data_IF_898732230482
#
_entry.id   IF_898732230482
#
_cell.length_a   1.000
_cell.length_b   1.000
_cell.length_c   1.000
_cell.angle_alpha   90.00
_cell.angle_beta   90.00
_cell.angle_gamma   90.00
#
_symmetry.space_group_name_H-M   'P 1'
#
loop_
_entity.id
_entity.type
_entity.pdbx_description
1 polymer ?
#
# COMPACT_ATOMS: atom_id res chain seq x y z
N UNK A 1 -56.54 44.49 17.07
CA UNK A 1 -55.64 43.75 15.98
C UNK A 1 -54.64 44.40 15.24
N UNK A 2 -53.70 43.63 15.97
CA UNK A 2 -51.77 44.06 15.99
C UNK A 2 -50.97 43.04 16.39
N UNK A 3 -50.95 41.78 16.28
CA UNK A 3 -49.60 40.92 15.11
C UNK A 3 -48.46 41.10 16.21
N UNK A 4 -48.46 39.79 16.99
CA UNK A 4 -47.39 39.25 17.11
C UNK A 4 -45.95 39.13 16.52
N UNK A 5 -45.08 39.70 16.66
CA UNK A 5 -43.58 39.44 15.92
C UNK A 5 -43.26 38.34 15.73
N UNK A 6 -43.28 37.58 14.85
CA UNK A 6 -43.12 36.07 14.56
C UNK A 6 -41.80 36.05 15.51
N UNK A 7 -41.59 34.76 16.25
CA UNK A 7 -40.25 34.17 16.40
C UNK A 7 -39.39 33.48 15.02
N UNK A 8 -38.68 33.96 14.91
CA UNK A 8 -37.47 33.64 13.87
C UNK A 8 -36.60 33.11 14.45
N UNK A 9 -36.43 31.67 13.98
CA UNK A 9 -35.30 30.99 14.83
C UNK A 9 -33.61 31.57 13.90
N UNK A 10 -32.96 31.98 15.23
CA UNK A 10 -31.60 32.76 14.99
C UNK A 10 -30.46 31.44 14.12
N UNK A 11 -30.90 31.46 12.78
CA UNK A 11 -30.11 30.91 12.20
C UNK A 11 -28.60 31.20 12.14
N UNK A 12 -28.24 31.47 13.43
CA UNK A 12 -26.53 31.67 13.79
C UNK A 12 -25.64 30.32 13.65
N UNK A 13 -25.77 30.33 12.21
CA UNK A 13 -24.59 29.16 11.67
C UNK A 13 -23.42 30.21 11.55
N UNK A 14 -22.84 30.22 12.52
CA UNK A 14 -21.45 30.72 13.25
C UNK A 14 -20.33 29.68 12.83
N UNK A 15 -19.68 30.01 11.73
CA UNK A 15 -18.45 29.12 10.64
C UNK A 15 -17.56 29.86 11.54
N UNK A 16 -17.19 29.22 12.72
CA UNK A 16 -15.61 29.28 13.32
C UNK A 16 -14.77 28.96 12.41
N UNK A 17 -14.41 29.94 12.04
CA UNK A 17 -12.84 29.78 10.89
C UNK A 17 -11.95 29.87 11.51
N UNK A 18 -10.90 28.71 12.64
CA UNK A 18 -9.68 28.46 12.09
C UNK A 18 -8.34 28.57 11.38
N UNK A 19 -7.62 29.70 11.07
CA UNK A 19 -6.47 29.61 10.54
C UNK A 19 -5.34 28.88 11.52
N UNK A 20 -5.41 27.42 10.29
CA UNK A 20 -3.99 26.95 10.05
C UNK A 20 -2.86 27.27 9.82
N UNK A 21 -2.20 27.55 10.68
CA UNK A 21 -0.79 28.20 10.47
C UNK A 21 0.10 26.60 9.73
N UNK A 22 0.59 26.69 8.65
CA UNK A 22 1.17 25.24 8.04
C UNK A 22 2.83 26.12 7.45
N UNK A 23 3.46 25.23 8.42
CA UNK A 23 5.39 25.53 7.84
C UNK A 23 5.37 25.38 6.97
N UNK A 24 6.65 26.02 6.38
CA UNK A 24 7.35 26.24 4.98
C UNK A 24 7.62 24.78 4.19
N UNK A 25 7.56 24.26 3.50
CA UNK A 25 7.95 22.74 3.34
C UNK A 25 6.47 21.83 3.46
N UNK A 26 5.36 22.24 4.52
CA UNK A 26 4.53 21.58 5.03
C UNK A 26 3.22 21.47 3.68
N UNK A 27 2.27 20.87 4.26
CA UNK A 27 0.47 20.83 3.48
C UNK A 27 -0.17 20.54 4.46
N UNK A 28 -1.68 21.06 3.97
CA UNK A 28 -2.83 20.71 4.51
C UNK A 28 -3.01 19.25 4.28
N UNK A 29 -3.51 18.56 4.73
CA UNK A 29 -3.74 16.92 4.78
C UNK A 29 -4.99 17.18 3.57
N UNK A 30 -4.75 16.26 2.58
CA UNK A 30 -5.58 15.85 1.26
C UNK A 30 -6.77 14.83 2.00
N UNK A 31 -6.83 14.53 3.16
CA UNK A 31 -7.48 13.20 2.92
C UNK A 31 -9.06 13.53 2.69
N UNK A 32 -9.24 14.60 3.31
CA UNK A 32 -10.90 14.89 2.85
C UNK A 32 -11.01 15.61 1.83
N UNK A 33 -10.44 16.10 0.84
CA UNK A 33 -10.08 16.45 -0.84
C UNK A 33 -10.09 15.32 -1.36
N UNK A 34 -9.87 13.74 -1.54
CA UNK A 34 -9.69 13.07 -1.79
C UNK A 34 -10.87 12.42 -2.49
N UNK A 35 -11.65 11.43 -3.38
CA UNK A 35 -12.82 10.80 -2.93
C UNK A 35 -12.80 9.87 -2.43
N UNK A 36 -14.25 9.28 -1.35
CA UNK A 36 -14.07 8.77 -0.40
C UNK A 36 -13.63 7.08 -0.99
N UNK A 37 -13.45 6.85 -2.08
CA UNK A 37 -12.88 5.72 -2.68
C UNK A 37 -11.60 5.78 -2.48
N UNK A 38 -11.24 6.52 -2.53
CA UNK A 38 -9.15 7.37 -2.40
C UNK A 38 -8.82 6.78 -0.94
N UNK A 39 -9.82 6.42 -0.17
CA UNK A 39 -9.37 6.38 1.42
C UNK A 39 -9.38 5.20 1.90
N UNK A 40 -8.39 5.11 2.97
CA UNK A 40 -8.48 3.29 3.67
C UNK A 40 -9.57 2.99 3.78
N UNK A 41 -10.00 1.58 3.66
CA UNK A 41 -10.73 0.54 4.03
C UNK A 41 -11.45 1.08 5.35
N UNK A 42 -13.10 0.39 6.14
CA UNK A 42 -13.41 0.51 7.27
C UNK A 42 -13.13 -0.72 8.00
N UNK A 43 -13.12 -0.84 8.69
CA UNK A 43 -12.93 0.78 10.32
C UNK A 43 -11.17 1.12 10.04
N UNK A 44 -11.18 2.15 9.78
CA UNK A 44 -9.94 3.24 10.14
C UNK A 44 -9.56 3.00 11.62
N UNK A 45 -8.05 2.76 11.49
CA UNK A 45 -7.40 2.42 13.00
C UNK A 45 -7.42 3.76 13.33
N UNK A 46 -7.59 3.86 14.78
CA UNK A 46 -7.15 5.04 16.06
C UNK A 46 -6.05 5.82 15.53
N UNK A 47 -5.05 4.82 15.30
CA UNK A 47 -4.04 5.79 14.90
C UNK A 47 -3.98 7.05 13.83
N UNK A 48 -5.14 6.77 12.55
CA UNK A 48 -4.58 7.56 11.60
C UNK A 48 -5.39 8.59 11.99
N UNK A 49 -4.46 9.99 12.29
CA UNK A 49 -5.09 11.47 12.19
C UNK A 49 -6.00 11.88 11.50
N UNK A 50 -7.32 11.97 11.52
CA UNK A 50 -8.24 12.18 10.56
C UNK A 50 -8.97 13.71 10.80
N UNK A 51 -8.24 14.62 11.65
CA UNK A 51 -8.31 16.32 11.98
C UNK A 51 -8.45 16.96 10.72
N UNK A 52 -9.13 17.74 9.97
CA UNK A 52 -9.97 17.97 8.65
C UNK A 52 -8.61 19.67 8.79
N UNK A 53 -8.22 19.92 9.99
CA UNK A 53 -7.03 20.71 9.66
C UNK A 53 -5.41 20.44 9.89
N UNK A 54 -5.30 19.10 9.81
CA UNK A 54 -4.15 18.72 9.56
C UNK A 54 -3.15 18.96 9.16
N UNK A 55 -1.89 18.93 9.23
CA UNK A 55 -0.50 19.26 8.57
C UNK A 55 0.22 18.07 8.03
N UNK A 56 0.44 17.71 7.25
CA UNK A 56 1.41 16.53 6.15
C UNK A 56 2.71 17.35 6.28
N UNK A 57 3.85 16.93 6.46
CA UNK A 57 5.14 17.63 6.83
C UNK A 57 6.19 16.09 6.20
N UNK A 58 7.24 16.52 5.27
CA UNK A 58 7.52 15.74 4.51
C UNK A 58 8.69 15.13 5.63
N UNK A 59 9.34 14.11 6.41
CA UNK A 59 10.51 14.21 7.00
C UNK A 59 11.84 13.81 6.79
N UNK A 60 11.71 13.19 5.08
CA UNK A 60 12.59 12.96 4.13
C UNK A 60 12.99 11.36 3.51
N UNK A 61 13.55 11.12 2.42
CA UNK A 61 13.37 10.00 1.98
C UNK A 61 13.65 8.77 2.70
N UNK A 62 12.95 7.86 3.00
CA UNK A 62 13.27 6.50 3.65
C UNK A 62 13.72 5.22 2.64
N UNK A 63 13.71 5.42 1.16
CA UNK A 63 13.92 4.92 0.01
C UNK A 63 13.79 5.35 -1.03
N UNK A 64 14.96 5.55 -1.98
CA UNK A 64 14.14 5.45 -3.69
C UNK A 64 14.34 4.24 -4.11
N UNK A 65 13.51 3.83 -4.77
CA UNK A 65 13.22 2.94 -6.08
C UNK A 65 13.32 3.28 -7.29
N UNK A 66 13.32 1.89 -7.92
CA UNK A 66 13.34 2.31 -9.71
C UNK A 66 12.02 2.78 -10.10
N UNK A 67 10.84 2.66 -9.35
CA UNK A 67 9.55 2.91 -10.01
C UNK A 67 8.71 4.73 -9.10
N UNK A 68 9.66 4.76 -7.35
CA UNK A 68 9.15 5.79 -7.14
C UNK A 68 10.04 5.95 -5.69
N UNK A 69 10.13 7.00 -5.50
CA UNK A 69 10.69 6.99 -3.69
C UNK A 69 8.93 6.92 -2.56
N UNK A 70 9.87 6.08 -1.92
CA UNK A 70 9.26 6.04 -0.45
C UNK A 70 9.71 7.11 0.57
N UNK A 71 8.95 8.27 1.39
CA UNK A 71 9.64 9.17 2.28
C UNK A 71 8.74 8.78 3.84
N UNK A 72 9.08 9.35 4.55
CA UNK A 72 8.43 9.44 6.28
C UNK A 72 7.66 10.70 5.73
N UNK A 73 6.29 10.35 6.20
CA UNK A 73 5.55 12.07 6.10
C UNK A 73 4.90 11.97 7.65
N UNK A 74 4.97 13.11 8.88
CA UNK A 74 4.48 13.79 9.41
C UNK A 74 2.89 14.25 9.61
N UNK A 75 1.75 13.17 9.73
CA UNK A 75 0.81 14.28 10.04
C UNK A 75 0.67 14.25 11.45
N UNK A 76 0.49 15.86 11.08
CA UNK A 76 -0.07 16.52 12.52
C UNK A 76 -1.28 17.07 12.73
N UNK A 77 -2.11 17.05 13.76
CA UNK A 77 -3.31 17.65 13.61
C UNK A 77 -3.74 17.69 15.47
N UNK A 78 -5.07 18.48 15.46
CA UNK A 78 -5.50 18.29 16.95
C UNK A 78 -5.48 17.69 17.78
N UNK A 79 -6.13 16.03 17.49
CA UNK A 79 -6.35 15.01 17.45
C UNK A 79 -5.12 14.09 17.53
N UNK A 80 -3.85 14.30 17.44
CA UNK A 80 -2.73 13.75 17.56
C UNK A 80 -1.65 13.87 16.60
N UNK A 81 -0.49 12.82 16.31
CA UNK A 81 0.31 13.18 15.54
C UNK A 81 0.90 11.80 14.89
N UNK A 82 0.91 11.62 13.35
CA UNK A 82 1.45 10.11 13.14
C UNK A 82 2.16 10.15 12.07
N UNK A 83 3.19 9.23 11.89
CA UNK A 83 4.16 9.04 10.69
C UNK A 83 3.76 7.96 9.91
N UNK A 84 3.79 8.76 8.69
CA UNK A 84 3.19 7.15 7.78
C UNK A 84 4.41 7.24 6.83
N UNK A 85 4.11 6.27 5.82
CA UNK A 85 4.89 6.34 4.76
C UNK A 85 4.29 6.75 3.36
N UNK A 86 4.90 7.70 2.88
CA UNK A 86 4.52 7.67 1.28
C UNK A 86 5.07 7.71 0.39
N UNK A 87 4.73 6.37 -0.58
CA UNK A 87 5.31 6.22 -1.98
C UNK A 87 4.57 7.34 -3.09
N UNK A 88 5.59 7.51 -3.96
CA UNK A 88 5.39 8.66 -5.05
C UNK A 88 5.93 7.80 -5.69
N UNK A 89 4.86 7.55 -7.10
CA UNK A 89 5.67 7.16 -8.40
C UNK A 89 6.32 8.69 -9.10
N UNK A 90 7.32 8.10 -10.03
CA UNK A 90 8.10 9.11 -10.86
C UNK A 90 6.94 9.07 -12.30
N UNK A 91 7.37 10.06 -12.77
CA UNK A 91 6.83 9.92 -13.98
C UNK A 91 7.66 8.89 -15.17
N UNK A 92 7.64 8.09 -16.22
CA UNK A 92 7.91 7.60 -16.82
C UNK A 92 9.77 7.83 -17.40
N UNK A 93 9.88 9.03 -17.98
CA UNK A 93 11.01 9.61 -18.51
C UNK A 93 12.40 9.45 -16.92
N UNK A 94 11.72 9.29 -15.65
CA UNK A 94 13.02 8.70 -14.65
C UNK A 94 12.87 7.76 -14.34
N UNK A 95 12.38 6.54 -15.23
CA UNK A 95 12.30 5.00 -14.75
C UNK A 95 13.87 4.77 -15.29
N UNK A 96 14.66 4.61 -14.52
CA UNK A 96 16.02 3.40 -15.34
C UNK A 96 15.38 2.13 -15.06
N UNK A 97 15.07 1.42 -16.48
CA UNK A 97 15.30 0.43 -17.08
C UNK A 97 14.08 0.14 -17.96
N UNK A 98 14.21 -0.42 -19.16
CA UNK A 98 12.79 -0.68 -20.08
C UNK A 98 12.73 -2.35 -19.73
N UNK A 99 12.24 -2.71 -18.51
CA UNK A 99 11.19 -4.15 -18.84
C UNK A 99 10.14 -3.83 -18.27
N UNK A 100 9.03 -3.53 -19.49
CA UNK A 100 7.58 -3.75 -18.81
C UNK A 100 6.74 -3.96 -20.08
N UNK A 101 7.06 -4.89 -20.65
CA UNK A 101 6.32 -4.98 -22.13
C UNK A 101 5.36 -6.43 -21.82
N UNK A 102 6.16 -6.81 -20.69
CA UNK A 102 5.03 -8.48 -20.25
C UNK A 102 3.93 -8.33 -18.85
N UNK A 103 4.04 -7.37 -18.41
CA UNK A 103 2.95 -6.88 -17.44
C UNK A 103 1.80 -5.97 -17.35
N UNK A 104 2.24 -5.31 -18.58
CA UNK A 104 0.58 -4.79 -19.53
C UNK A 104 -0.64 -5.14 -20.30
N UNK A 105 0.04 -6.53 -20.35
CA UNK A 105 -1.22 -7.12 -21.52
C UNK A 105 -2.93 -7.24 -20.94
N UNK A 106 -2.83 -6.86 -19.79
CA UNK A 106 -4.63 -7.02 -19.38
C UNK A 106 -5.18 -6.16 -18.79
N UNK A 107 -4.54 -5.05 -18.72
CA UNK A 107 -4.71 -3.96 -18.01
C UNK A 107 -5.73 -2.78 -18.75
N UNK A 108 -6.83 -3.20 -19.77
CA UNK A 108 -7.66 -1.73 -20.65
C UNK A 108 -8.22 -0.51 -19.67
N UNK A 109 -7.21 0.38 -19.82
CA UNK A 109 -8.21 2.11 -19.46
C UNK A 109 -8.98 1.91 -20.26
N UNK A 110 -10.59 2.45 -19.69
CA UNK A 110 -11.66 2.60 -20.43
C UNK A 110 -12.09 3.46 -21.41
N UNK A 111 -10.81 4.77 -21.42
CA UNK A 111 -11.14 5.87 -22.45
C UNK A 111 -10.44 5.96 -22.82
N UNK A 112 -10.23 5.27 -24.09
CA UNK A 112 -10.18 5.91 -25.89
C UNK A 112 -9.02 6.91 -26.01
N UNK A 113 -9.45 8.00 -24.96
CA UNK A 113 -8.51 9.21 -25.61
C UNK A 113 -7.10 9.21 -24.99
N UNK A 114 -7.77 8.35 -22.91
CA UNK A 114 -6.43 8.92 -22.05
C UNK A 114 -5.50 7.35 -22.71
N UNK A 115 -5.73 6.22 -23.18
CA UNK A 115 -4.83 5.33 -23.79
C UNK A 115 -4.41 6.03 -24.63
N UNK A 116 -4.73 6.28 -25.78
CA UNK A 116 -4.05 7.34 -26.97
C UNK A 116 -2.57 8.23 -26.20
N UNK A 117 -3.28 8.69 -25.37
CA UNK A 117 -2.37 9.83 -24.75
C UNK A 117 -1.16 9.07 -24.43
N UNK A 118 -1.43 8.37 -23.38
CA UNK A 118 -0.46 7.22 -22.67
C UNK A 118 0.42 6.51 -23.66
N UNK A 119 -0.28 6.22 -25.21
CA UNK A 119 0.85 5.04 -26.22
C UNK A 119 1.24 6.36 -26.72
N UNK A 120 0.99 8.07 -27.19
CA UNK A 120 1.74 9.09 -27.70
C UNK A 120 2.83 9.38 -26.69
N UNK A 121 3.22 9.11 -25.49
CA UNK A 121 4.03 9.70 -24.67
C UNK A 121 3.96 10.91 -24.27
N UNK A 122 2.59 11.51 -24.27
CA UNK A 122 2.31 12.62 -23.93
C UNK A 122 2.83 13.33 -22.42
N UNK A 123 3.00 14.71 -22.22
CA UNK A 123 3.07 14.65 -20.87
C UNK A 123 2.14 14.67 -19.88
N UNK A 124 0.71 14.97 -20.32
CA UNK A 124 -0.46 14.12 -20.06
C UNK A 124 -0.73 12.81 -20.06
N UNK A 125 -0.42 11.62 -20.93
CA UNK A 125 -0.41 10.62 -20.82
C UNK A 125 0.68 10.01 -20.09
N UNK A 126 1.90 10.29 -19.66
CA UNK A 126 2.63 10.32 -18.75
C UNK A 126 2.31 10.34 -17.01
N UNK A 127 1.97 11.13 -16.95
CA UNK A 127 1.17 11.35 -15.94
C UNK A 127 -0.17 10.72 -15.95
N UNK A 128 -0.71 10.43 -16.61
CA UNK A 128 -1.93 9.84 -16.69
C UNK A 128 -1.40 7.76 -16.32
N UNK A 129 -0.22 7.59 -16.97
CA UNK A 129 0.29 6.18 -16.50
C UNK A 129 0.62 6.04 -15.10
N UNK A 130 1.31 7.22 -15.08
CA UNK A 130 2.09 7.13 -13.16
C UNK A 130 0.52 6.79 -12.33
N UNK A 131 -0.30 8.15 -12.32
CA UNK A 131 -1.37 7.25 -11.95
C UNK A 131 -2.12 6.18 -11.81
N UNK A 132 -1.84 5.42 -12.90
CA UNK A 132 -2.56 3.93 -13.24
C UNK A 132 -1.71 3.16 -12.46
N UNK A 133 -0.59 3.33 -12.00
CA UNK A 133 0.70 2.31 -11.29
C UNK A 133 0.33 2.44 -9.79
N UNK A 134 -0.04 4.01 -9.38
CA UNK A 134 -0.74 4.04 -7.80
C UNK A 134 -1.74 3.83 -7.88
N UNK A 135 -2.76 3.89 -8.82
CA UNK A 135 -3.86 2.88 -8.83
C UNK A 135 -4.03 1.41 -8.58
N UNK A 136 -3.64 0.99 -9.61
CA UNK A 136 -3.19 -0.54 -9.27
C UNK A 136 -2.51 -1.02 -8.05
N UNK A 137 -1.51 -0.44 -7.53
CA UNK A 137 -1.19 -0.85 -6.31
C UNK A 137 -2.15 -0.22 -4.81
N UNK A 138 -2.83 0.45 -5.25
CA UNK A 138 -4.07 1.57 -4.13
C UNK A 138 -5.10 0.17 -4.12
N UNK A 139 -5.37 -0.57 -4.94
CA UNK A 139 -6.56 -1.30 -5.69
C UNK A 139 -6.08 -2.53 -4.41
N UNK A 140 -4.65 -3.47 -5.07
CA UNK A 140 -4.47 -4.37 -4.61
C UNK A 140 -4.01 -4.06 -3.14
N UNK A 141 -3.47 -3.21 -2.19
CA UNK A 141 -3.28 -2.92 -1.23
C UNK A 141 -4.64 -3.17 -0.73
N UNK A 142 -5.34 -2.52 -0.83
CA UNK A 142 -6.70 -2.31 -0.27
C UNK A 142 -7.30 -3.74 0.04
N UNK A 143 -7.30 -4.30 -1.21
CA UNK A 143 -8.16 -5.73 -1.29
C UNK A 143 -7.28 -6.97 -0.36
N UNK A 144 -5.94 -6.95 -0.38
CA UNK A 144 -5.04 -7.32 1.01
C UNK A 144 -5.55 -7.41 1.96
N UNK A 145 -5.31 -6.60 2.29
CA UNK A 145 -5.54 -5.45 4.11
C UNK A 145 -7.53 -6.19 4.27
N UNK A 146 -8.18 -5.85 3.40
CA UNK A 146 -9.21 -5.70 3.96
C UNK A 146 -9.64 -7.94 3.68
N UNK A 147 -8.66 -8.29 3.18
CA UNK A 147 -8.63 -10.14 3.13
C UNK A 147 -7.97 -10.62 4.54
N UNK A 148 -7.04 -9.93 4.66
CA UNK A 148 -6.47 -10.07 6.75
C UNK A 148 -5.21 -10.56 5.94
N UNK A 149 -4.58 -10.36 5.03
CA UNK A 149 -3.61 -10.26 4.79
C UNK A 149 -2.67 -8.89 5.76
N UNK A 150 -1.48 -9.40 5.71
CA UNK A 150 -0.45 -8.19 6.84
C UNK A 150 0.02 -7.61 6.05
N UNK A 151 -0.42 -6.47 5.72
CA UNK A 151 0.26 -5.46 4.71
C UNK A 151 -0.22 -4.35 5.46
N UNK A 152 0.68 -3.44 5.22
CA UNK A 152 0.33 -1.73 5.38
C UNK A 152 -0.98 -1.47 5.28
N UNK A 153 -1.38 -0.80 6.13
CA UNK A 153 -2.62 0.16 6.08
C UNK A 153 -3.04 1.05 4.74
N UNK A 154 -3.52 0.76 4.12
CA UNK A 154 -3.65 2.25 3.19
C UNK A 154 -4.52 3.36 3.43
N UNK A 155 -3.90 4.07 3.99
CA UNK A 155 -4.67 5.72 4.41
C UNK A 155 -5.26 5.89 3.23
N UNK A 156 -4.52 6.73 2.53
CA UNK A 156 -5.03 7.16 1.27
C UNK A 156 -4.09 7.20 -0.24
N UNK A 157 -4.98 7.41 -1.07
CA UNK A 157 -4.31 7.85 -2.56
C UNK A 157 -4.20 9.19 -3.17
N UNK A 158 -3.71 9.78 -3.20
CA UNK A 158 -3.93 11.43 -4.27
C UNK A 158 -3.27 11.13 -5.25
N UNK A 159 -3.67 11.64 -6.62
CA UNK A 159 -3.14 11.29 -7.95
C UNK A 159 -1.72 10.10 -8.13
N UNK A 160 -0.39 10.02 -7.60
CA UNK A 160 0.46 9.66 -7.96
C UNK A 160 1.03 9.29 -6.79
N UNK A 161 0.41 9.80 -4.98
CA UNK A 161 1.13 9.16 -3.68
C UNK A 161 0.11 8.28 -3.10
N UNK A 162 0.83 7.69 -2.89
CA UNK A 162 0.06 6.60 -1.53
C UNK A 162 0.50 6.66 -0.06
N UNK A 163 -0.37 6.90 0.76
CA UNK A 163 0.08 7.40 2.27
C UNK A 163 -0.68 5.94 2.60
N UNK A 164 0.73 4.88 3.53
CA UNK A 164 -0.15 3.88 4.15
C UNK A 164 0.50 3.96 5.47
N UNK A 165 0.59 3.23 6.20
CA UNK A 165 0.85 2.38 7.74
C UNK A 165 2.84 2.81 7.44
N UNK A 166 3.37 3.41 8.27
CA UNK A 166 4.56 3.04 8.30
C UNK A 166 4.57 1.98 9.70
N UNK A 167 5.15 0.47 8.87
CA UNK A 167 5.13 -0.28 9.94
C UNK A 167 6.49 -0.01 10.69
N UNK A 168 6.19 -0.30 11.93
CA UNK A 168 7.37 -0.29 12.98
C UNK A 168 7.38 -1.29 13.79
N UNK A 169 8.71 -1.86 14.71
CA UNK A 169 9.11 -2.80 15.29
C UNK A 169 8.97 -2.39 16.50
N UNK A 170 9.21 -3.26 17.90
CA UNK A 170 8.84 -3.47 19.24
C UNK A 170 9.25 -1.76 19.65
N UNK A 171 10.85 -1.45 19.02
CA UNK A 171 11.38 -0.21 19.15
C UNK A 171 10.80 1.04 18.85
N UNK A 172 9.96 0.74 18.14
CA UNK A 172 9.25 2.20 17.27
C UNK A 172 10.04 2.55 16.31
N UNK A 173 10.96 2.08 15.71
CA UNK A 173 11.68 1.83 14.48
C UNK A 173 11.37 1.33 13.32
N UNK A 174 11.46 1.58 12.19
CA UNK A 174 11.12 1.60 10.67
C UNK A 174 11.32 -0.01 10.25
N UNK A 175 10.45 -1.27 10.51
CA UNK A 175 10.57 -2.65 10.42
C UNK A 175 11.76 -3.03 9.64
N UNK A 176 12.83 -3.81 10.12
CA UNK A 176 13.72 -3.76 9.45
C UNK A 176 12.86 -5.15 7.81
N UNK A 177 13.95 -5.25 7.00
CA UNK A 177 13.65 -6.17 5.98
C UNK A 177 13.88 -8.16 6.57
N UNK A 178 12.84 -8.68 6.49
CA UNK A 178 13.26 -10.06 6.86
C UNK A 178 14.87 -10.45 6.40
N UNK A 179 14.91 -10.25 4.98
CA UNK A 179 16.47 -10.59 4.90
C UNK A 179 17.25 -10.04 5.70
N UNK A 180 17.15 -9.24 6.39
CA UNK A 180 18.56 -8.76 7.42
C UNK A 180 18.81 -9.34 8.47
N UNK A 181 17.05 -9.60 8.83
CA UNK A 181 17.17 -10.31 10.28
C UNK A 181 18.04 -11.43 10.75
N UNK A 182 17.87 -11.84 11.81
CA UNK A 182 18.05 -13.19 12.14
C UNK A 182 17.65 -14.16 13.42
N UNK A 183 16.67 -14.34 13.17
CA UNK A 183 15.52 -14.56 13.98
C UNK A 183 15.74 -15.74 14.90
N UNK A 184 15.75 -16.29 16.37
CA UNK A 184 15.98 -17.66 16.36
C UNK A 184 14.78 -18.39 16.37
N UNK A 185 15.33 -19.89 16.40
CA UNK A 185 14.07 -20.57 15.77
C UNK A 185 12.56 -20.88 15.91
N UNK A 186 12.15 -20.08 17.32
CA UNK A 186 10.79 -19.88 17.61
C UNK A 186 10.40 -19.37 17.06
N UNK A 187 10.83 -18.12 16.59
CA UNK A 187 10.50 -16.87 15.76
C UNK A 187 10.58 -17.01 14.75
N UNK A 188 11.52 -17.95 14.10
CA UNK A 188 11.79 -17.85 12.58
C UNK A 188 10.32 -18.85 12.14
N UNK A 189 9.77 -20.11 12.84
CA UNK A 189 9.02 -20.79 12.50
C UNK A 189 7.32 -19.73 12.79
N UNK A 190 7.39 -19.37 13.69
CA UNK A 190 6.20 -18.20 13.49
C UNK A 190 6.23 -17.41 12.89
N UNK A 191 7.12 -17.24 12.16
CA UNK A 191 7.24 -16.05 10.64
C UNK A 191 6.59 -16.88 9.84
N UNK A 192 7.42 -18.18 9.40
CA UNK A 192 7.09 -18.89 8.34
C UNK A 192 5.79 -19.30 8.66
N UNK A 193 5.09 -19.75 9.47
CA UNK A 193 3.64 -19.61 9.73
C UNK A 193 2.72 -18.30 9.14
N UNK A 194 2.92 -17.55 9.71
CA UNK A 194 2.65 -16.40 9.19
C UNK A 194 2.31 -15.91 7.73
N UNK A 195 3.82 -16.41 7.05
CA UNK A 195 4.06 -15.71 5.81
C UNK A 195 2.89 -17.36 5.06
N UNK A 196 3.08 -18.49 5.44
CA UNK A 196 2.24 -19.19 4.63
C UNK A 196 0.76 -18.87 4.91
N UNK A 197 0.21 -18.15 5.70
CA UNK A 197 -1.30 -17.93 5.91
C UNK A 197 -1.59 -16.78 5.08
N UNK A 198 -0.65 -15.57 5.17
CA UNK A 198 -0.87 -14.46 3.87
C UNK A 198 -0.62 -15.50 2.88
N UNK A 199 0.10 -15.76 2.25
CA UNK A 199 0.01 -16.99 0.93
C UNK A 199 -1.36 -17.33 0.86
N UNK A 200 -1.71 -18.05 1.38
CA UNK A 200 -3.13 -19.28 1.16
C UNK A 200 -4.44 -18.25 1.43
N UNK A 201 -4.00 -16.68 2.08
CA UNK A 201 -5.59 -15.61 1.89
C UNK A 201 -5.09 -15.63 0.52
N UNK A 202 -3.92 -14.63 -0.10
CA UNK A 202 -4.41 -14.57 -1.17
C UNK A 202 -4.52 -15.32 -2.38
N UNK A 203 -3.74 -16.96 -2.72
CA UNK A 203 -4.27 -18.09 -3.22
C UNK A 203 -5.55 -18.00 -3.16
N UNK A 204 -6.56 -18.64 -2.38
CA UNK A 204 -7.83 -18.47 -1.94
C UNK A 204 -8.54 -17.30 -2.75
N UNK A 205 -8.11 -16.41 -2.81
CA UNK A 205 -8.37 -15.17 -3.46
C UNK A 205 -8.11 -15.08 -5.26
N UNK A 206 -7.72 -15.85 -5.76
CA UNK A 206 -6.88 -15.96 -7.08
C UNK A 206 -5.90 -15.11 -7.26
N UNK A 207 -5.16 -14.79 -6.34
CA UNK A 207 -4.00 -13.67 -6.35
C UNK A 207 -2.38 -14.74 -5.84
N UNK A 208 -1.50 -14.09 -6.14
CA UNK A 208 -0.56 -14.37 -5.77
C UNK A 208 0.86 -13.02 -6.33
N UNK A 209 1.51 -13.25 -5.04
CA UNK A 209 2.50 -11.95 -4.95
C UNK A 209 3.28 -12.19 -6.53
N UNK A 210 4.26 -12.53 -6.81
CA UNK A 210 4.95 -12.15 -8.39
C UNK A 210 5.98 -12.15 -8.16
N UNK A 211 6.50 -11.57 -6.69
CA UNK A 211 7.72 -10.80 -6.73
C UNK A 211 8.05 -11.28 -4.76
N UNK A 212 7.55 -12.90 -4.50
CA UNK A 212 7.98 -12.84 -3.08
C UNK A 212 8.90 -13.03 -2.77
N UNK A 213 9.84 -12.57 -1.79
CA UNK A 213 11.18 -12.69 -1.43
C UNK A 213 11.35 -11.92 -0.06
N UNK A 214 12.19 -12.39 0.93
CA UNK A 214 12.76 -11.84 2.15
C UNK A 214 12.74 -10.33 2.09
N UNK A 215 13.34 -10.19 0.85
CA UNK A 215 13.36 -8.63 0.45
C UNK A 215 11.90 -7.67 0.91
N UNK A 216 10.76 -8.03 0.31
CA UNK A 216 9.25 -7.96 0.48
C UNK A 216 8.90 -8.37 1.92
N UNK A 217 9.09 -8.74 2.50
CA UNK A 217 8.67 -8.88 3.76
C UNK A 217 9.41 -7.98 4.92
N UNK A 218 8.60 -7.44 5.34
CA UNK A 218 8.99 -6.91 6.93
C UNK A 218 8.95 -7.25 7.76
N UNK A 219 10.29 -7.54 9.05
CA UNK A 219 9.83 -7.61 10.48
C UNK A 219 9.64 -6.68 11.54
N UNK A 220 8.37 -6.86 11.77
CA UNK A 220 7.92 -5.84 12.75
C UNK A 220 7.48 -6.52 14.30
N UNK A 221 8.61 -6.85 14.64
CA UNK A 221 8.86 -7.45 16.13
C UNK A 221 8.31 -9.21 16.28
N UNK A 222 6.90 -9.30 16.30
CA UNK A 222 6.82 -10.24 16.42
C UNK A 222 5.68 -10.64 15.05
N UNK A 223 5.38 -9.97 14.20
CA UNK A 223 4.55 -9.89 13.21
C UNK A 223 5.16 -9.27 11.43
N UNK A 224 5.14 -10.70 10.67
CA UNK A 224 5.56 -10.55 9.64
C UNK A 224 4.77 -9.17 8.57
N UNK A 225 4.90 -8.66 7.74
CA UNK A 225 4.39 -7.85 7.11
C UNK A 225 5.05 -7.98 5.41
N UNK A 226 4.02 -8.03 4.85
CA UNK A 226 4.23 -8.01 3.03
C UNK A 226 4.38 -7.03 2.51
N UNK A 227 5.27 -6.43 1.70
CA UNK A 227 5.28 -5.35 0.88
C UNK A 227 5.70 -5.26 -0.35
N UNK A 228 5.43 -4.22 -0.88
CA UNK A 228 5.98 -4.37 -2.50
C UNK A 228 4.34 -5.03 -3.06
N UNK A 229 3.27 -4.77 -3.43
CA UNK A 229 2.48 -5.39 -4.01
C UNK A 229 2.13 -5.12 -5.30
N UNK A 230 2.68 -4.27 -6.49
CA UNK A 230 2.14 -3.86 -7.96
C UNK A 230 2.20 -4.60 -8.22
N UNK A 231 3.07 -6.26 -8.46
CA UNK A 231 3.34 -6.78 -9.44
C UNK A 231 2.21 -8.24 -8.91
N UNK A 232 1.30 -8.24 -8.13
CA UNK A 232 0.57 -9.12 -7.87
C UNK A 232 -0.06 -9.77 -8.92
N UNK A 233 -0.34 -10.72 -9.51
CA UNK A 233 -0.76 -11.65 -10.47
C UNK A 233 -1.49 -12.48 -10.21
N UNK A 234 -3.11 -11.98 -11.09
CA UNK A 234 -3.95 -13.17 -11.13
C UNK A 234 -3.37 -15.18 -10.90
N UNK A 235 -4.12 -15.63 -9.93
CA UNK A 235 -3.29 -16.88 -10.18
C UNK A 235 -3.82 -17.83 -11.09
N UNK A 236 -4.98 -17.57 -11.37
CA UNK A 236 -6.26 -18.59 -12.58
C UNK A 236 -6.12 -17.89 -13.67
N UNK A 237 -5.99 -16.21 -13.85
CA UNK A 237 -6.13 -16.05 -15.22
C UNK A 237 -5.09 -15.62 -15.78
N UNK A 238 -4.37 -15.65 -15.37
CA UNK A 238 -2.52 -15.41 -15.69
C UNK A 238 -2.20 -17.18 -16.22
N UNK A 239 -1.86 -17.37 -17.81
CA UNK A 239 -1.29 -18.64 -17.94
C UNK A 239 -0.10 -19.04 -17.14
N UNK A 240 0.73 -17.80 -16.88
CA UNK A 240 1.68 -18.24 -15.70
C UNK A 240 1.65 -17.81 -14.46
N UNK A 241 0.38 -18.16 -13.96
CA UNK A 241 -0.02 -17.65 -12.28
C UNK A 241 0.39 -18.73 -11.34
N UNK A 242 0.54 -19.79 -11.87
CA UNK A 242 1.07 -20.81 -11.07
C UNK A 242 2.61 -21.50 -10.91
N UNK A 243 3.11 -20.97 -12.07
CA UNK A 243 5.02 -20.75 -12.11
C UNK A 243 5.28 -19.45 -10.95
N UNK A 244 4.48 -18.43 -11.21
CA UNK A 244 4.58 -17.26 -10.07
C UNK A 244 4.47 -17.83 -9.27
N UNK A 245 3.43 -18.68 -8.63
CA UNK A 245 3.27 -19.12 -7.32
C UNK A 245 4.19 -20.38 -6.77
N UNK A 246 4.74 -21.13 -7.65
CA UNK A 246 6.05 -21.69 -7.51
C UNK A 246 7.54 -21.01 -7.21
N UNK A 247 7.84 -20.14 -8.06
CA UNK A 247 8.57 -19.26 -7.46
C UNK A 247 8.56 -18.77 -6.23
N UNK A 248 7.52 -17.60 -5.86
CA UNK A 248 7.32 -17.24 -4.48
C UNK A 248 7.26 -18.23 -3.40
N UNK A 249 7.01 -19.45 -3.62
CA UNK A 249 7.22 -20.37 -2.50
C UNK A 249 8.82 -21.19 -2.32
N UNK A 250 9.51 -21.03 -3.29
CA UNK A 250 10.85 -21.45 -3.75
C UNK A 250 11.58 -20.80 -3.24
N UNK A 251 11.67 -19.00 -3.58
CA UNK A 251 12.18 -17.87 -2.55
C UNK A 251 12.06 -17.49 -1.21
N UNK A 252 10.81 -17.63 -0.27
CA UNK A 252 11.11 -18.07 0.71
C UNK A 252 11.30 -19.14 1.61
N UNK A 253 10.89 -20.39 0.89
CA UNK A 253 11.62 -21.59 1.51
C UNK A 253 12.90 -21.86 1.43
N UNK A 254 13.41 -21.63 0.71
CA UNK A 254 15.12 -21.04 0.66
C UNK A 254 15.66 -20.56 1.62
N UNK A 255 15.04 -19.23 1.89
CA UNK A 255 15.35 -18.41 2.98
C UNK A 255 15.12 -18.68 4.59
N UNK A 256 14.33 -19.62 4.66
CA UNK A 256 13.75 -20.26 5.84
C UNK A 256 14.66 -21.50 5.86
N UNK A 257 14.58 -22.69 5.32
CA UNK A 257 15.43 -23.56 5.01
C UNK A 257 16.99 -23.34 5.60
N UNK A 258 17.67 -22.15 4.73
CA UNK A 258 19.03 -21.93 4.27
C UNK A 258 19.04 -21.56 6.59
N UNK A 259 18.08 -21.00 7.28
CA UNK A 259 18.08 -21.06 8.62
C UNK A 259 17.40 -21.64 9.30
N UNK A 260 17.72 -23.00 9.11
CA UNK A 260 17.80 -24.51 9.83
C UNK A 260 15.91 -24.82 10.39
N UNK A 261 15.15 -23.99 9.14
CA UNK A 261 13.55 -24.59 9.15
C UNK A 261 13.53 -25.54 8.12
N UNK A 262 12.71 -26.91 8.94
CA UNK A 262 12.32 -27.67 7.76
C UNK A 262 11.19 -27.51 6.98
N UNK A 263 11.33 -26.67 5.95
CA UNK A 263 10.54 -26.47 5.15
C UNK A 263 10.54 -27.12 3.39
N UNK A 264 9.73 -27.21 2.81
CA UNK A 264 9.38 -27.86 1.20
C UNK A 264 8.52 -26.72 0.95
N UNK A 265 9.45 -26.26 -0.71
CA UNK A 265 8.61 -25.59 -1.51
C UNK A 265 7.35 -26.03 -2.36
N UNK A 266 7.65 -27.71 -2.26
CA UNK A 266 6.88 -28.30 -3.22
C UNK A 266 5.50 -28.37 -2.54
N UNK A 267 5.62 -28.71 -1.69
CA UNK A 267 4.17 -29.32 -0.32
C UNK A 267 3.95 -27.87 -0.25
N UNK A 268 4.47 -26.37 0.40
CA UNK A 268 3.93 -25.88 0.40
C UNK A 268 2.62 -25.02 -0.67
N UNK A 269 3.82 -25.34 -2.24
CA UNK A 269 2.87 -24.99 -3.40
C UNK A 269 1.60 -25.54 -3.28
N UNK A 270 1.99 -26.98 -3.27
CA UNK A 270 0.51 -27.98 -3.62
C UNK A 270 -0.72 -27.58 -2.58
N UNK A 271 -0.03 -27.00 -1.30
CA UNK A 271 -1.21 -26.46 -0.13
C UNK A 271 -2.09 -26.11 -1.39
N UNK A 272 -1.05 -24.77 -1.56
CA UNK A 272 -1.38 -22.95 -1.82
C UNK A 272 -2.61 -23.19 -3.30
N UNK A 273 -1.87 -24.04 -4.20
CA UNK A 273 -2.92 -24.49 -5.47
C UNK A 273 -4.09 -24.97 -5.25
N UNK A 274 -3.99 -26.26 -4.10
CA UNK A 274 -5.20 -26.62 -3.25
C UNK A 274 -6.18 -25.57 -2.78
N UNK A 275 -5.76 -24.92 -2.51
CA UNK A 275 -6.31 -23.69 -1.88
C UNK A 275 -7.75 -23.00 -2.86
N UNK A 276 -6.65 -22.71 -4.23
CA UNK A 276 -7.47 -21.47 -5.35
C UNK A 276 -8.35 -22.12 -5.51
N UNK A 277 -8.66 -23.74 -5.80
CA UNK A 277 -9.65 -24.33 -6.45
C UNK A 277 -10.25 -25.14 -5.51
#
# INVERSE_FOLDING_TARGET
>A
MSTDPADHPSSDFTLDWEVVDVPDGSRLTSYWDVEPLCRGPEPVPDWVVLDRGAVDTDLGVLKTGKEGDVSLLERSGKDGTVVLAAKRYRDQDHRSFRRGEEYAEGRRVRDSRVTRAIAKGSAFGRAAAAGQWASAEWDQLKRFWLLGVPVPYPVQIDGTEILMELVLDEDGAPAPRLARERPGHARLASYFDQLREAMRAMAEQGWVHGDLSPYNLLAAGDRLVVIDLPQAVDLVANPQGSEFLLRDCHHVCAWFAARGLDVDADALFAELIAAAW
#
